data_IF_293404601651
#
_entry.id   IF_293404601651
#
_cell.length_a   1.000
_cell.length_b   1.000
_cell.length_c   1.000
_cell.angle_alpha   90.00
_cell.angle_beta   90.00
_cell.angle_gamma   90.00
#
_symmetry.space_group_name_H-M   'P 1'
#
loop_
_entity.id
_entity.type
_entity.pdbx_description
1 polymer ?
#
# COMPACT_ATOMS: atom_id res chain seq x y z
N UNK A 1 16.73 -17.19 14.52
CA UNK A 1 15.39 -17.05 14.11
C UNK A 1 15.65 -15.87 13.38
N UNK A 2 15.60 -15.83 11.69
CA UNK A 2 15.86 -14.82 10.85
C UNK A 2 14.95 -13.34 11.47
N UNK A 3 15.29 -12.36 10.96
CA UNK A 3 14.28 -11.08 11.12
C UNK A 3 14.13 -10.62 9.99
N UNK A 4 13.31 -11.61 8.96
CA UNK A 4 12.84 -10.87 7.39
C UNK A 4 12.16 -10.12 7.14
N UNK A 5 11.41 -9.84 8.83
CA UNK A 5 10.03 -9.18 8.38
C UNK A 5 10.80 -7.29 8.01
N UNK A 6 9.80 -7.02 6.88
CA UNK A 6 9.93 -5.34 7.06
C UNK A 6 9.25 -4.75 8.12
N UNK A 7 9.96 -3.66 8.59
CA UNK A 7 9.41 -2.93 9.83
C UNK A 7 8.42 -2.02 8.89
N UNK A 8 7.55 -1.38 9.41
CA UNK A 8 6.43 -0.82 9.04
C UNK A 8 6.75 0.91 8.27
N UNK A 9 8.31 1.29 9.12
CA UNK A 9 8.50 2.60 8.05
C UNK A 9 9.31 1.89 6.88
N UNK A 10 9.81 1.04 6.91
CA UNK A 10 10.25 0.27 5.82
C UNK A 10 9.65 -0.17 4.44
N UNK A 11 8.02 -0.77 4.76
CA UNK A 11 7.40 -0.91 3.72
C UNK A 11 6.89 0.74 3.37
N UNK A 12 6.47 1.40 4.37
CA UNK A 12 6.03 2.81 4.17
C UNK A 12 7.19 3.17 3.17
N UNK A 13 7.99 3.45 3.08
CA UNK A 13 9.53 3.81 2.35
C UNK A 13 9.43 3.28 1.44
N UNK A 14 9.25 1.52 0.72
CA UNK A 14 9.34 0.95 -0.40
C UNK A 14 7.96 1.32 -1.15
N UNK A 15 6.38 1.52 -0.21
CA UNK A 15 5.41 1.80 -0.89
C UNK A 15 5.78 2.94 -1.50
N UNK A 16 6.21 3.79 -1.00
CA UNK A 16 5.82 5.40 -1.34
C UNK A 16 5.16 6.21 -0.66
N UNK A 17 4.91 5.67 0.80
CA UNK A 17 3.58 6.24 1.24
C UNK A 17 4.33 7.64 1.62
N UNK A 18 2.97 9.04 1.51
CA UNK A 18 3.52 10.24 2.26
C UNK A 18 1.90 10.71 2.66
N UNK A 19 2.10 11.37 3.37
CA UNK A 19 1.33 12.02 4.04
C UNK A 19 0.62 13.24 3.38
N UNK A 20 -0.75 13.40 3.37
CA UNK A 20 -1.46 14.88 2.68
C UNK A 20 -2.45 15.06 3.51
N UNK A 21 -2.46 16.56 3.47
CA UNK A 21 -3.45 17.41 4.37
C UNK A 21 -4.57 17.41 3.64
N UNK A 22 -5.53 16.28 4.56
CA UNK A 22 -6.73 16.77 3.49
C UNK A 22 -7.61 17.99 4.28
N UNK A 23 -8.38 19.01 3.79
CA UNK A 23 -8.78 20.13 3.68
C UNK A 23 -9.94 20.15 5.11
N UNK A 24 -9.56 20.70 5.98
CA UNK A 24 -10.10 21.08 6.95
C UNK A 24 -10.11 21.09 7.94
N UNK A 25 -9.24 20.64 8.97
CA UNK A 25 -8.85 20.19 10.40
C UNK A 25 -8.07 19.16 10.26
N UNK A 26 -6.63 19.20 10.76
CA UNK A 26 -5.78 18.79 11.57
C UNK A 26 -5.50 17.80 10.97
N UNK A 27 -6.06 16.77 10.00
CA UNK A 27 -6.03 15.28 9.41
C UNK A 27 -5.52 15.24 8.51
N UNK A 28 -4.37 14.97 8.71
CA UNK A 28 -3.48 14.10 7.77
C UNK A 28 -4.04 12.40 7.10
N UNK A 29 -4.02 12.52 6.05
CA UNK A 29 -4.54 10.60 4.60
C UNK A 29 -3.37 10.41 4.99
N UNK A 30 -2.73 9.20 5.09
CA UNK A 30 -1.92 8.67 4.40
C UNK A 30 -1.89 7.97 2.79
N UNK A 31 -1.25 8.68 1.95
CA UNK A 31 -1.32 7.87 0.68
C UNK A 31 0.09 6.94 -0.10
N UNK A 32 -0.24 6.13 -0.50
CA UNK A 32 1.06 5.50 -1.10
C UNK A 32 0.78 5.14 -2.45
N UNK A 33 1.97 5.54 -3.28
CA UNK A 33 1.91 5.18 -4.86
C UNK A 33 1.46 3.79 -4.32
N UNK A 34 2.42 2.48 -4.30
CA UNK A 34 2.05 1.51 -4.09
C UNK A 34 1.21 0.59 -3.05
N UNK A 35 0.24 0.00 -3.24
CA UNK A 35 -0.37 -0.80 -2.33
C UNK A 35 0.32 -1.41 -1.01
N UNK A 36 0.52 -1.06 0.27
CA UNK A 36 1.15 -1.73 1.29
C UNK A 36 0.56 -3.15 1.53
N UNK A 37 1.38 -3.71 2.12
CA UNK A 37 1.13 -5.49 1.92
C UNK A 37 -0.24 -5.50 2.94
N UNK A 38 -0.53 -4.39 4.18
CA UNK A 38 -1.73 -4.35 4.77
C UNK A 38 -3.07 -4.27 3.51
N UNK A 39 -3.07 -3.48 2.46
CA UNK A 39 -4.13 -3.61 1.55
C UNK A 39 -4.77 -4.57 1.04
N UNK A 40 -4.15 -5.93 0.90
CA UNK A 40 -4.16 -7.06 0.73
C UNK A 40 -4.58 -7.97 2.10
N UNK A 41 -4.24 -7.98 2.87
CA UNK A 41 -4.18 -8.69 4.14
C UNK A 41 -5.27 -9.57 4.32
N UNK A 42 -6.93 -8.79 3.88
CA UNK A 42 -8.15 -9.23 4.03
C UNK A 42 -8.68 -9.52 2.78
N UNK A 43 -7.84 -9.73 1.67
CA UNK A 43 -8.69 -9.84 0.26
C UNK A 43 -8.14 -11.25 -0.09
N UNK A 44 -8.98 -11.82 -1.38
CA UNK A 44 -8.30 -12.69 -2.15
C UNK A 44 -6.92 -12.76 -2.78
N UNK A 45 -6.08 -11.59 -2.78
CA UNK A 45 -5.02 -11.47 -3.70
C UNK A 45 -3.92 -11.26 -2.38
N UNK A 46 -4.13 -11.95 -1.43
CA UNK A 46 -2.58 -11.91 -0.48
C UNK A 46 -2.72 -13.57 -0.44
N UNK A 47 -1.82 -13.66 -1.92
CA UNK A 47 -1.52 -14.86 -2.19
C UNK A 47 0.35 -14.64 -1.88
N UNK A 48 0.98 -13.89 -1.53
CA UNK A 48 2.48 -14.37 -1.07
C UNK A 48 3.30 -13.76 -1.68
N UNK A 49 2.69 -13.63 -3.40
CA UNK A 49 3.15 -12.56 -4.42
C UNK A 49 2.61 -11.86 -5.05
N UNK A 50 3.42 -10.81 -5.97
CA UNK A 50 2.47 -10.33 -7.26
C UNK A 50 1.37 -10.99 -8.33
N UNK A 51 0.37 -11.33 -8.34
CA UNK A 51 -0.47 -11.98 -8.39
C UNK A 51 -0.80 -11.23 -10.09
N UNK A 52 -1.52 -12.11 -11.28
CA UNK A 52 -1.80 -10.86 -12.16
C UNK A 52 -3.20 -10.28 -11.84
N UNK A 53 -3.58 -10.79 -10.68
CA UNK A 53 -5.05 -9.92 -10.46
C UNK A 53 -4.56 -8.87 -9.39
N UNK A 54 -3.64 -8.74 -8.72
CA UNK A 54 -3.26 -7.81 -8.28
C UNK A 54 -2.56 -6.43 -9.29
N UNK A 55 -1.62 -7.44 -10.29
CA UNK A 55 -2.25 -6.12 -11.35
C UNK A 55 -2.62 -5.51 -11.69
N UNK A 56 -3.68 -6.19 -12.06
CA UNK A 56 -4.72 -5.85 -12.59
C UNK A 56 -5.98 -4.64 -11.67
N UNK A 57 -5.93 -5.25 -10.65
CA UNK A 57 -6.36 -3.86 -9.57
C UNK A 57 -5.51 -2.73 -9.32
N UNK A 58 -4.20 -2.88 -9.40
CA UNK A 58 -3.47 -2.11 -9.45
C UNK A 58 -3.35 -1.27 -10.69
N UNK A 59 -3.45 -1.31 -12.04
CA UNK A 59 -3.35 -0.48 -13.11
C UNK A 59 -5.04 -0.11 -13.56
N UNK A 60 -6.16 -0.93 -12.55
CA UNK A 60 -7.38 -0.34 -12.25
C UNK A 60 -7.14 1.01 -11.49
N UNK A 61 -6.61 0.80 -10.67
CA UNK A 61 -6.41 2.46 -8.91
C UNK A 61 -5.70 3.12 -10.06
N UNK A 62 -4.83 2.94 -10.62
CA UNK A 62 -4.07 4.17 -11.76
C UNK A 62 -4.68 4.85 -12.68
N UNK A 63 -5.59 4.47 -13.10
CA UNK A 63 -6.76 4.96 -13.80
C UNK A 63 -7.44 5.84 -13.28
N UNK A 64 -8.25 5.58 -11.90
CA UNK A 64 -8.59 6.95 -11.05
C UNK A 64 -7.78 7.90 -10.31
N UNK A 65 -6.57 7.97 -10.14
CA UNK A 65 -5.38 8.85 -9.81
C UNK A 65 -5.67 9.87 -10.47
#
# INVERSE_FOLDING_TARGET
FWDDQLTEEEEDLICGTYEVVTDGTMQTAFRSWWPRPAAWKLCGLNCGYWSRDAEHWFQTRLKQI
#
